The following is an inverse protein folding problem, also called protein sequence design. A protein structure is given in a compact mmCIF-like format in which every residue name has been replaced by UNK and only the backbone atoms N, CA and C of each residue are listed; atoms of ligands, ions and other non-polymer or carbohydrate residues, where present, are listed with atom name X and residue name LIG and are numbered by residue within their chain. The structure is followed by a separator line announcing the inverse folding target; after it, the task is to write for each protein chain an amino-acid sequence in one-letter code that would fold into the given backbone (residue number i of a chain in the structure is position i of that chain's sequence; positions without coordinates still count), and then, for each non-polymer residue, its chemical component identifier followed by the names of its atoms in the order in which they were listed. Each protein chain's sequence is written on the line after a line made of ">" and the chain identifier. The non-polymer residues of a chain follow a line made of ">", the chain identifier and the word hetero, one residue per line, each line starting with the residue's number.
data_IF_482210474401
#
_entry.id   IF_482210474401
#
_cell.length_a   1.000
_cell.length_b   1.000
_cell.length_c   1.000
_cell.angle_alpha   90.00
_cell.angle_beta   90.00
_cell.angle_gamma   90.00
#
_symmetry.space_group_name_H-M   'P 1'
#
loop_
_entity.id
_entity.type
_entity.pdbx_description
1 polymer ?
#
# COMPACT_ATOMS: atom_id res chain seq x y z
N UNK A 1 -1.31 3.39 -12.62
CA UNK A 1 -0.06 3.16 -11.27
C UNK A 1 0.44 2.06 -11.70
N UNK A 2 2.01 2.26 -11.35
CA UNK A 2 2.95 0.92 -11.47
C UNK A 2 3.09 0.64 -10.10
N UNK A 3 3.40 -0.70 -9.76
CA UNK A 3 3.21 -1.64 -8.39
C UNK A 3 4.78 -1.12 -7.93
N UNK A 4 5.83 -0.63 -8.45
CA UNK A 4 7.26 -0.33 -7.79
C UNK A 4 7.04 1.02 -7.57
N UNK A 5 6.18 2.05 -8.14
CA UNK A 5 5.59 3.65 -7.19
C UNK A 5 5.12 2.91 -5.74
N UNK A 6 3.70 2.17 -5.76
CA UNK A 6 3.12 1.78 -4.47
C UNK A 6 4.06 1.30 -3.34
N UNK A 7 4.98 0.25 -3.87
CA UNK A 7 5.56 -0.06 -2.80
C UNK A 7 7.05 0.80 -2.62
N UNK A 8 7.50 1.66 -3.18
CA UNK A 8 8.76 2.87 -2.83
C UNK A 8 7.83 3.79 -1.83
N UNK A 9 6.42 4.14 -1.79
CA UNK A 9 5.99 5.33 -1.15
C UNK A 9 5.61 4.00 0.61
N UNK A 10 5.38 3.31 0.27
CA UNK A 10 5.19 2.05 1.18
C UNK A 10 5.99 1.81 2.12
N UNK A 11 7.24 1.77 1.53
CA UNK A 11 8.44 1.29 2.42
C UNK A 11 8.92 2.84 3.40
N UNK A 12 8.45 4.13 2.41
CA UNK A 12 8.93 5.30 2.91
C UNK A 12 8.15 5.59 4.11
N UNK A 13 6.90 5.16 3.83
CA UNK A 13 5.92 5.22 5.45
C UNK A 13 6.29 4.24 5.98
N UNK A 14 6.71 3.38 6.19
CA UNK A 14 7.03 2.29 6.84
C UNK A 14 8.12 2.94 7.95
N UNK A 15 9.22 2.89 7.20
CA UNK A 15 10.63 3.88 7.45
C UNK A 15 10.60 5.18 8.64
N UNK A 16 9.37 6.15 8.24
CA UNK A 16 8.49 7.26 8.97
C UNK A 16 7.90 6.60 10.12
N UNK A 17 7.44 5.43 10.17
CA UNK A 17 6.93 5.06 11.55
C UNK A 17 5.89 4.61 11.20
N UNK A 18 4.90 4.54 10.37
CA UNK A 18 3.49 3.98 10.16
C UNK A 18 3.54 2.53 10.26
N UNK A 19 2.36 2.25 10.87
CA UNK A 19 1.79 0.99 10.63
C UNK A 19 1.47 0.38 9.54
N UNK A 20 1.25 -0.97 9.26
CA UNK A 20 1.05 -1.48 8.17
C UNK A 20 -0.54 -1.56 8.26
N UNK A 21 -1.67 -1.21 9.48
CA UNK A 21 -2.73 -0.99 9.43
C UNK A 21 -2.88 0.02 8.73
N UNK A 22 -2.40 1.59 9.26
CA UNK A 22 -2.02 2.59 8.65
C UNK A 22 -1.97 2.63 7.09
N UNK A 23 -0.76 1.91 6.14
CA UNK A 23 -0.81 1.83 5.27
C UNK A 23 -2.06 1.14 4.41
N UNK A 24 -2.49 0.29 5.18
CA UNK A 24 -3.48 -0.59 4.43
C UNK A 24 -5.12 0.43 4.50
N UNK A 25 -5.16 1.28 5.66
CA UNK A 25 -6.28 2.35 5.61
C UNK A 25 -6.46 3.58 4.61
N UNK A 26 -5.03 3.83 4.23
CA UNK A 26 -5.02 4.59 3.42
C UNK A 26 -5.36 4.41 2.00
N UNK A 27 -4.93 3.37 1.68
CA UNK A 27 -5.14 2.42 0.36
C UNK A 27 -6.65 2.08 0.47
N UNK A 28 -7.17 1.89 1.69
CA UNK A 28 -9.30 1.86 1.38
C UNK A 28 -9.58 3.39 1.40
N UNK A 29 -8.99 4.36 1.70
CA UNK A 29 -9.66 5.05 1.49
C UNK A 29 -9.56 5.87 -0.06
N UNK A 30 -8.20 5.45 -0.62
CA UNK A 30 -8.69 5.94 -2.25
C UNK A 30 -10.03 5.26 -3.37
N UNK A 31 -10.00 4.01 -2.59
CA UNK A 31 -10.96 3.64 -3.67
C UNK A 31 -12.12 4.49 -3.98
N UNK A 32 -12.67 5.48 -3.77
CA UNK A 32 -13.55 6.39 -4.09
C UNK A 32 -13.15 7.16 -5.06
N UNK A 33 -11.68 7.30 -5.36
CA UNK A 33 -10.64 8.16 -5.65
C UNK A 33 -10.66 7.61 -7.36
N UNK A 34 -9.73 6.49 -7.42
CA UNK A 34 -8.59 5.67 -7.95
C UNK A 34 -9.94 4.24 -8.77
N UNK A 35 -11.21 4.39 -7.69
CA UNK A 35 -11.69 2.65 -7.96
C UNK A 35 -11.18 1.74 -7.57
N UNK A 36 -12.06 0.53 -6.68
CA UNK A 36 -11.76 -0.76 -6.01
C UNK A 36 -10.61 -1.19 -7.04
N UNK A 37 -10.91 -1.32 -8.47
CA UNK A 37 -9.73 -2.61 -8.72
C UNK A 37 -8.23 -2.05 -8.35
N UNK A 38 -8.26 -0.99 -8.50
CA UNK A 38 -6.48 0.15 -8.61
C UNK A 38 -6.10 -0.04 -7.27
N UNK A 39 -7.41 -0.08 -6.20
CA UNK A 39 -6.66 -0.50 -4.76
C UNK A 39 -6.33 -1.78 -4.64
N UNK A 40 -7.49 -2.70 -4.98
CA UNK A 40 -7.34 -3.99 -4.56
C UNK A 40 -6.28 -4.50 -5.12
N UNK A 41 -5.38 -4.38 -6.20
CA UNK A 41 -3.99 -4.45 -6.70
C UNK A 41 -3.06 -3.80 -6.39
N UNK A 42 -3.13 -2.20 -5.66
CA UNK A 42 -1.94 -1.83 -4.66
C UNK A 42 -2.14 -2.65 -3.20
N UNK A 43 -2.98 -2.71 -2.58
CA UNK A 43 -3.26 -3.68 -1.23
C UNK A 43 -2.42 -5.13 -1.41
N UNK A 44 -2.02 -5.97 -2.73
CA UNK A 44 -2.32 -7.64 -3.02
C UNK A 44 -0.15 -7.18 -3.04
N UNK A 45 -0.04 -5.95 -3.67
CA UNK A 45 1.47 -5.92 -3.54
C UNK A 45 2.10 -5.50 -2.46
N UNK A 46 1.45 -4.75 -1.85
CA UNK A 46 1.99 -4.69 0.14
C UNK A 46 1.59 -5.40 0.95
N UNK A 47 0.72 -5.92 0.75
CA UNK A 47 0.75 -6.86 1.76
C UNK A 47 2.05 -8.14 1.03
N UNK A 48 1.96 -8.67 -0.14
CA UNK A 48 2.79 -9.18 -0.55
C UNK A 48 4.57 -9.12 0.06
N UNK A 49 4.54 -7.83 -0.56
CA UNK A 49 6.20 -7.11 -0.49
C UNK A 49 6.60 -7.30 1.17
N UNK A 50 5.59 -6.68 2.24
CA UNK A 50 5.83 -6.31 3.34
C UNK A 50 5.57 -6.85 4.36
N UNK A 51 4.71 -8.05 4.37
CA UNK A 51 4.57 -9.36 4.95
C UNK A 51 6.27 -10.48 5.05
N UNK A 52 6.68 -10.25 3.76
CA UNK A 52 8.38 -11.01 3.48
C UNK A 52 9.41 -10.36 3.91
N UNK A 53 9.41 -9.37 4.76
CA UNK A 53 10.39 -8.14 5.51
C UNK A 53 9.89 -8.16 6.89
N UNK A 54 8.79 -8.58 7.47
CA UNK A 54 8.97 -8.93 9.00
C UNK A 54 8.94 -10.14 9.76
#
# INVERSE_FOLDING_TARGET
>A
HSEGSVLSHARRARAAGASMEEIHHALMGLTSTIGFPTVAAAVSWVRRSLEEED
#
